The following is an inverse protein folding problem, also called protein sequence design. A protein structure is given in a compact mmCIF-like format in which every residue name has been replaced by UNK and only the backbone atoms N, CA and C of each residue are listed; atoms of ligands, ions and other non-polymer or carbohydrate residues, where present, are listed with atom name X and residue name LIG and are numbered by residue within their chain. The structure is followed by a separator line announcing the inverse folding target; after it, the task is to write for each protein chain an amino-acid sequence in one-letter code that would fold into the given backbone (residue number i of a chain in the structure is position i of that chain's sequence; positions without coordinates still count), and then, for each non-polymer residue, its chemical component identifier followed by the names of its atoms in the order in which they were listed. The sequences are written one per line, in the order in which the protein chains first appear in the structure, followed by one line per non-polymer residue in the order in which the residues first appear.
data_IF_472429400289
#
_entry.id   IF_472429400289
#
_cell.length_a   1.000
_cell.length_b   1.000
_cell.length_c   1.000
_cell.angle_alpha   90.00
_cell.angle_beta   90.00
_cell.angle_gamma   90.00
#
_symmetry.space_group_name_H-M   'P 1'
#
loop_
_entity.id
_entity.type
_entity.pdbx_description
1 polymer ?
#
# COMPACT_ATOMS: atom_id res chain seq x y z
N UNK A 1 21.38 3.14 11.36
CA UNK A 1 19.98 3.75 11.42
C UNK A 1 19.79 2.48 12.58
N UNK A 2 19.41 2.24 13.58
CA UNK A 2 18.93 1.42 14.10
C UNK A 2 17.26 1.14 13.83
N UNK A 3 16.87 0.27 13.49
CA UNK A 3 15.80 -0.56 13.03
C UNK A 3 14.32 -0.13 14.16
N UNK A 4 13.81 1.39 14.06
CA UNK A 4 12.77 2.07 14.53
C UNK A 4 11.65 1.43 13.03
N UNK A 5 11.49 0.60 12.44
CA UNK A 5 11.04 -0.10 11.38
C UNK A 5 9.41 0.29 11.33
N UNK A 6 8.73 1.20 12.23
CA UNK A 6 7.58 1.47 11.87
C UNK A 6 7.32 2.94 12.75
N UNK A 7 6.84 3.81 11.84
CA UNK A 7 6.31 4.94 12.93
C UNK A 7 5.28 4.83 13.55
N UNK A 8 5.37 5.23 14.72
CA UNK A 8 4.37 4.57 15.64
C UNK A 8 4.18 6.23 16.16
N UNK A 9 4.04 7.02 15.32
CA UNK A 9 3.76 8.28 15.56
C UNK A 9 1.55 8.03 14.96
N UNK A 10 1.56 7.22 14.13
CA UNK A 10 0.48 6.65 13.88
C UNK A 10 -0.49 5.48 14.62
N UNK A 11 0.36 5.04 15.76
CA UNK A 11 -0.59 4.31 16.48
C UNK A 11 -0.77 4.99 17.45
N UNK A 12 -2.43 4.59 18.22
CA UNK A 12 -2.70 5.28 19.29
C UNK A 12 -2.73 4.32 20.49
N UNK A 13 -3.35 4.95 21.63
CA UNK A 13 -3.22 4.12 22.78
C UNK A 13 -4.03 2.79 22.66
N UNK A 14 -5.59 2.79 22.07
CA UNK A 14 -6.18 1.86 21.56
C UNK A 14 -5.34 0.86 20.76
N UNK A 15 -4.86 1.04 19.85
CA UNK A 15 -3.67 0.34 19.33
C UNK A 15 -2.63 -0.34 19.89
N UNK A 16 -1.60 0.23 21.32
CA UNK A 16 -1.02 -0.57 22.00
C UNK A 16 -1.57 -1.53 22.93
N UNK A 17 -3.18 -1.16 23.12
CA UNK A 17 -3.72 -1.85 24.01
C UNK A 17 -4.26 -3.26 23.33
N UNK A 18 -4.99 -2.89 22.13
CA UNK A 18 -5.18 -4.25 21.42
C UNK A 18 -4.02 -5.46 21.21
N UNK A 19 -3.07 -4.44 20.47
CA UNK A 19 -1.76 -5.64 20.55
C UNK A 19 -0.98 -5.90 22.08
N UNK A 20 -1.01 -5.43 23.18
CA UNK A 20 -0.71 -6.04 24.12
C UNK A 20 -1.44 -7.21 24.54
N UNK A 21 -3.27 -7.00 24.67
CA UNK A 21 -4.09 -7.52 24.75
C UNK A 21 -4.08 -9.14 23.85
N UNK A 22 -3.48 -9.03 22.78
CA UNK A 22 -4.20 -9.63 21.46
C UNK A 22 -2.46 -10.94 22.00
N UNK A 23 -1.34 -10.16 22.07
CA UNK A 23 -0.33 -10.64 22.38
C UNK A 23 -0.02 -12.20 23.64
N UNK A 24 -0.74 -11.07 24.55
CA UNK A 24 -0.57 -11.67 26.06
C UNK A 24 -2.20 -11.82 26.85
N UNK A 25 -2.18 -12.95 26.82
CA UNK A 25 -3.63 -13.31 27.65
C UNK A 25 -4.34 -12.63 28.87
N UNK A 26 -2.69 -13.03 29.69
CA UNK A 26 -2.94 -12.30 31.20
C UNK A 26 -2.85 -10.72 31.25
N UNK A 27 -3.87 -10.36 32.05
CA UNK A 27 -4.01 -9.15 32.19
C UNK A 27 -3.09 -8.25 32.82
N UNK A 28 -2.12 -8.58 33.44
CA UNK A 28 -0.95 -8.43 34.38
C UNK A 28 -0.12 -8.17 33.82
N UNK A 29 0.52 -8.69 32.53
CA UNK A 29 1.36 -8.12 31.83
C UNK A 29 1.17 -7.61 30.35
N UNK A 30 -0.41 -6.93 30.14
CA UNK A 30 -0.41 -6.15 29.32
C UNK A 30 -0.23 -4.76 29.41
N UNK A 31 0.29 -4.27 30.50
CA UNK A 31 0.16 -2.81 30.53
C UNK A 31 2.01 -3.14 30.49
N UNK A 32 2.84 -4.16 30.82
CA UNK A 32 3.96 -3.81 30.51
C UNK A 32 4.60 -4.43 29.00
N UNK A 33 3.52 -5.05 28.20
CA UNK A 33 3.69 -5.05 27.04
C UNK A 33 3.33 -3.97 26.06
N UNK A 34 2.30 -2.80 26.49
CA UNK A 34 2.00 -1.79 25.95
C UNK A 34 3.24 -0.75 25.60
N UNK A 35 3.74 -0.94 26.92
CA UNK A 35 5.44 0.37 27.21
C UNK A 35 6.34 -0.27 26.14
N UNK A 36 6.35 -1.53 25.98
CA UNK A 36 7.44 -1.86 25.48
C UNK A 36 7.23 -1.81 23.26
N UNK A 37 5.51 -2.51 23.66
CA UNK A 37 5.71 -1.58 22.00
C UNK A 37 5.40 -0.37 21.88
N UNK A 38 5.50 0.67 22.87
CA UNK A 38 6.11 2.02 22.65
C UNK A 38 7.03 2.46 22.29
N UNK A 39 7.82 1.95 23.10
CA UNK A 39 9.40 1.87 22.96
C UNK A 39 9.67 1.28 21.39
N UNK A 40 8.75 0.53 20.53
CA UNK A 40 9.24 -0.08 19.45
C UNK A 40 9.97 -0.81 19.06
N UNK A 41 10.22 -1.02 17.78
CA UNK A 41 11.39 -1.74 17.16
C UNK A 41 10.93 -3.65 17.22
N UNK A 42 11.39 -4.34 17.09
CA UNK A 42 11.26 -5.79 17.12
C UNK A 42 10.10 -6.13 17.30
N UNK A 43 9.82 -5.48 19.12
CA UNK A 43 8.48 -6.03 19.53
C UNK A 43 7.18 -5.46 19.04
N UNK A 44 7.06 -4.29 18.00
CA UNK A 44 6.11 -4.26 17.52
C UNK A 44 5.88 -4.92 16.09
N UNK A 45 7.17 -5.28 15.51
CA UNK A 45 6.97 -6.23 14.18
C UNK A 45 6.40 -8.19 14.74
N UNK A 46 6.95 -8.42 15.91
CA UNK A 46 6.46 -9.27 16.18
C UNK A 46 5.32 -9.51 16.95
N UNK A 47 4.71 -8.79 17.44
CA UNK A 47 3.38 -8.31 17.62
C UNK A 47 2.56 -8.36 16.45
N UNK A 48 2.60 -7.73 14.98
CA UNK A 48 1.76 -8.00 13.98
C UNK A 48 2.23 -9.36 13.33
N UNK A 49 3.06 -9.80 13.37
CA UNK A 49 3.31 -10.89 12.69
C UNK A 49 2.53 -12.46 13.70
N UNK A 50 2.14 -11.75 14.90
CA UNK A 50 1.56 -12.84 15.50
C UNK A 50 0.37 -13.66 15.34
N UNK A 51 0.31 -14.76 15.08
CA UNK A 51 -1.12 -15.41 14.87
C UNK A 51 -2.19 -14.73 15.68
N UNK A 52 -2.39 -14.59 16.69
CA UNK A 52 -3.25 -14.72 18.08
C UNK A 52 -3.63 -12.60 17.36
N UNK A 53 -3.15 -11.73 17.33
CA UNK A 53 -3.47 -10.53 16.58
C UNK A 53 -3.79 -10.84 15.61
N UNK A 54 -3.48 -11.76 14.62
CA UNK A 54 -4.73 -11.82 13.61
C UNK A 54 -5.94 -12.89 13.49
N UNK A 55 -6.17 -13.26 14.68
CA UNK A 55 -7.09 -14.08 15.21
C UNK A 55 -7.92 -13.14 16.00
N UNK A 56 -7.56 -12.38 17.08
CA UNK A 56 -8.18 -11.47 18.20
C UNK A 56 -8.82 -10.49 16.71
N UNK A 57 -8.19 -10.00 16.01
CA UNK A 57 -9.01 -8.61 14.82
C UNK A 57 -10.25 -9.96 14.09
N UNK A 58 -10.11 -10.65 13.70
CA UNK A 58 -11.17 -11.48 13.08
C UNK A 58 -12.47 -12.30 14.00
N UNK A 59 -11.89 -12.31 15.34
CA UNK A 59 -13.22 -12.66 16.29
C UNK A 59 -13.57 -11.61 17.27
N UNK A 60 -13.30 -10.67 17.06
CA UNK A 60 -13.82 -9.58 17.97
C UNK A 60 -14.24 -7.99 17.23
N UNK A 61 -14.76 -7.20 17.95
CA UNK A 61 -15.41 -6.31 17.42
C UNK A 61 -13.97 -5.05 17.47
N UNK A 62 -13.01 -5.49 17.74
CA UNK A 62 -11.92 -4.49 18.27
C UNK A 62 -11.31 -3.94 16.99
N UNK A 63 -11.57 -4.21 16.18
CA UNK A 63 -10.92 -3.34 14.52
C UNK A 63 -11.80 -2.37 14.48
N UNK A 64 -12.69 -2.23 15.75
CA UNK A 64 -14.09 -1.10 15.42
C UNK A 64 -13.09 0.63 15.66
N UNK A 65 -12.13 0.27 17.09
CA UNK A 65 -11.63 1.26 17.45
C UNK A 65 -10.04 1.26 17.42
N UNK A 66 -9.74 0.30 16.47
CA UNK A 66 -8.52 0.46 15.79
C UNK A 66 -7.93 1.84 15.05
N UNK A 67 -7.06 2.29 15.17
CA UNK A 67 -6.82 3.45 14.03
C UNK A 67 -6.57 2.34 12.50
N UNK A 68 -7.11 3.10 11.39
CA UNK A 68 -6.73 2.61 9.98
C UNK A 68 -5.39 2.31 9.54
N UNK A 69 -4.26 2.38 10.04
CA UNK A 69 -2.82 2.18 10.02
C UNK A 69 -2.30 1.05 10.70
N UNK A 70 -2.72 0.96 12.08
CA UNK A 70 -2.91 -0.37 12.64
C UNK A 70 -3.74 -1.35 11.84
N UNK A 71 -5.31 -1.13 11.48
CA UNK A 71 -5.59 -2.06 11.12
C UNK A 71 -5.20 -2.65 9.30
N UNK A 72 -4.41 -2.01 8.82
CA UNK A 72 -3.92 -2.47 7.14
C UNK A 72 -3.00 -2.95 7.47
N UNK A 73 -1.57 -2.47 8.89
CA UNK A 73 -0.33 -2.82 9.19
C UNK A 73 -0.52 -4.03 9.41
N UNK A 74 -1.98 -4.72 10.40
CA UNK A 74 -1.87 -6.11 10.34
C UNK A 74 -2.67 -6.88 9.33
N UNK A 75 -3.09 -6.66 8.21
CA UNK A 75 -3.40 -7.18 7.20
C UNK A 75 -2.15 -7.41 6.33
N UNK A 76 -1.51 -6.63 6.09
CA UNK A 76 -0.10 -6.55 5.44
C UNK A 76 0.48 -7.81 5.97
N UNK A 77 0.58 -7.74 6.94
CA UNK A 77 1.80 -8.75 7.86
C UNK A 77 1.23 -10.18 7.65
N UNK A 78 -0.25 -10.19 8.06
CA UNK A 78 -0.80 -11.14 7.77
C UNK A 78 -0.70 -11.89 6.37
N UNK A 79 -0.82 -11.20 5.12
CA UNK A 79 -0.46 -11.81 3.93
C UNK A 79 0.88 -12.07 3.89
N UNK A 80 1.69 -11.29 3.96
CA UNK A 80 3.29 -11.79 4.15
C UNK A 80 3.88 -13.32 4.59
N UNK A 81 3.16 -13.31 6.16
CA UNK A 81 3.00 -14.65 6.88
C UNK A 81 2.66 -15.81 6.02
N UNK A 82 1.42 -15.72 5.61
CA UNK A 82 0.71 -16.73 4.13
C UNK A 82 1.81 -17.10 2.96
N UNK A 83 2.23 -15.79 2.61
CA UNK A 83 3.43 -15.93 1.32
C UNK A 83 4.52 -16.82 1.96
N UNK A 84 4.42 -16.49 3.35
CA UNK A 84 6.29 -17.51 3.48
C UNK A 84 5.58 -18.84 4.12
N UNK A 85 4.43 -18.95 4.55
CA UNK A 85 4.20 -20.39 4.69
C UNK A 85 3.83 -21.22 3.54
N UNK A 86 3.57 -20.70 2.50
CA UNK A 86 3.25 -21.15 0.86
C UNK A 86 4.58 -21.37 0.68
N UNK A 87 5.54 -21.00 0.68
CA UNK A 87 6.89 -20.46 -0.31
C UNK A 87 7.50 -22.19 0.34
N UNK A 88 7.65 -21.84 1.97
CA UNK A 88 8.31 -23.10 2.91
C UNK A 88 7.26 -24.52 2.24
N UNK A 89 6.36 -24.60 2.09
CA UNK A 89 5.08 -25.45 2.05
C UNK A 89 5.54 -26.13 0.49
N UNK A 90 5.72 -25.50 -0.06
CA UNK A 90 6.22 -25.87 -1.72
C UNK A 90 7.42 -26.06 -1.66
N UNK A 91 8.59 -25.98 -0.89
CA UNK A 91 10.21 -26.43 -0.57
C UNK A 91 9.40 -28.21 -0.06
N UNK A 92 9.00 -28.16 1.00
CA UNK A 92 8.59 -29.48 1.62
C UNK A 92 8.36 -30.40 0.27
N UNK A 93 7.69 -30.27 -0.17
CA UNK A 93 6.73 -31.08 -1.00
C UNK A 93 7.64 -31.33 -2.26
N UNK A 94 8.85 -30.55 -2.99
CA UNK A 94 9.31 -30.88 -3.78
C UNK A 94 10.73 -31.91 -3.26
N UNK A 95 11.14 -31.98 -1.67
CA UNK A 95 11.92 -32.32 -1.23
C UNK A 95 11.70 -33.68 -1.01
N UNK A 96 10.11 -34.25 -1.11
CA UNK A 96 10.31 -35.56 -0.11
C UNK A 96 9.72 -36.50 -1.77
N UNK A 97 9.64 -36.47 -2.91
CA UNK A 97 9.28 -37.35 -3.85
C UNK A 97 10.38 -37.41 -4.42
N UNK A 98 12.11 -37.69 -3.95
CA UNK A 98 13.17 -37.60 -4.54
C UNK A 98 13.59 -38.92 -4.29
N UNK A 99 13.37 -39.45 -3.05
CA UNK A 99 14.67 -40.04 -2.28
C UNK A 99 13.40 -41.73 -1.98
N UNK A 100 13.41 -42.69 -2.80
CA UNK A 100 12.65 -43.94 -2.47
C UNK A 100 14.40 -44.74 -2.13
N UNK A 101 14.49 -44.74 -0.94
CA UNK A 101 15.86 -45.13 -0.52
C UNK A 101 15.89 -46.50 -0.89
N UNK A 102 16.25 -47.27 -2.31
CA UNK A 102 16.58 -48.95 -2.32
C UNK A 102 17.21 -49.41 -1.11
N UNK A 103 16.25 -50.38 -0.84
CA UNK A 103 16.67 -51.20 0.17
C UNK A 103 17.83 -52.09 -0.28
N UNK A 104 19.06 -51.40 0.32
CA UNK A 104 20.36 -52.33 0.04
C UNK A 104 20.96 -52.23 1.82
N UNK A 105 20.83 -53.72 2.14
CA UNK A 105 21.56 -54.13 3.04
C UNK A 105 22.48 -53.56 3.84
N UNK A 106 22.77 -54.17 5.48
CA UNK A 106 23.87 -53.14 6.10
C UNK A 106 24.65 -54.46 6.62
N UNK A 107 25.73 -54.75 5.85
CA UNK A 107 27.17 -55.18 6.80
C UNK A 107 28.25 -54.88 6.70
N UNK A 108 29.29 -54.87 8.02
CA UNK A 108 30.41 -54.20 7.86
C UNK A 108 30.67 -53.10 7.32
N UNK A 109 31.64 -52.03 8.07
CA UNK A 109 32.91 -52.20 8.84
C UNK A 109 33.08 -50.73 9.22
N UNK A 110 33.68 -51.34 10.82
CA UNK A 110 34.30 -50.35 11.68
C UNK A 110 35.07 -49.90 11.40
N UNK A 111 35.55 -48.65 10.99
CA UNK A 111 37.19 -47.76 11.05
C UNK A 111 37.08 -46.68 11.92
N UNK A 112 38.10 -46.23 13.09
CA UNK A 112 38.55 -45.20 13.80
C UNK A 112 39.76 -44.83 13.05
N UNK A 113 39.63 -43.24 12.82
CA UNK A 113 40.54 -42.54 13.23
C UNK A 113 40.47 -40.49 12.60
N UNK A 114 40.92 -40.16 13.57
CA UNK A 114 41.46 -39.50 14.44
C UNK A 114 41.76 -37.61 13.49
N UNK A 115 41.43 -36.46 14.21
CA UNK A 115 42.03 -35.63 14.07
C UNK A 115 43.17 -35.26 13.42
N UNK A 116 43.58 -33.92 13.50
CA UNK A 116 44.09 -32.86 13.75
C UNK A 116 43.69 -31.31 13.44
N UNK A 117 42.92 -30.15 14.13
CA UNK A 117 43.72 -29.53 15.04
C UNK A 117 44.72 -28.63 13.78
N UNK A 118 44.64 -27.49 13.93
CA UNK A 118 45.44 -26.21 13.21
C UNK A 118 44.86 -25.59 12.08
N UNK A 119 44.77 -24.69 11.35
CA UNK A 119 44.90 -23.17 12.35
C UNK A 119 44.33 -21.84 11.96
N UNK A 120 44.85 -21.03 12.83
CA UNK A 120 44.13 -19.55 12.77
C UNK A 120 43.68 -18.77 11.82
N UNK A 121 43.21 -17.35 12.30
CA UNK A 121 42.45 -16.52 11.90
C UNK A 121 43.04 -15.31 10.66
N UNK A 122 42.43 -15.38 9.32
CA UNK A 122 42.88 -14.24 8.80
C UNK A 122 42.09 -12.83 8.95
N UNK A 123 42.59 -12.10 9.68
CA UNK A 123 42.15 -10.40 8.91
C UNK A 123 41.94 -10.12 8.04
N UNK A 124 40.44 -9.02 7.75
CA UNK A 124 40.44 -8.44 6.67
C UNK A 124 40.37 -6.69 7.46
N UNK A 125 41.54 -6.32 7.08
CA UNK A 125 41.78 -4.58 6.96
C UNK A 125 41.86 -4.70 5.37
N UNK A 126 40.78 -3.43 5.20
CA UNK A 126 41.17 -2.61 4.11
C UNK A 126 39.97 -1.91 3.90
N UNK A 127 39.83 -0.80 4.74
CA UNK A 127 39.70 0.54 3.44
C UNK A 127 38.73 0.74 2.14
N UNK A 128 37.93 1.41 2.90
CA UNK A 128 37.11 2.04 1.88
C UNK A 128 36.67 3.49 2.29
N UNK A 129 37.85 4.42 1.62
CA UNK A 129 37.45 5.73 1.43
C UNK A 129 38.91 6.37 0.31
N UNK A 130 38.25 6.30 -0.85
CA UNK A 130 38.86 7.41 -2.12
C UNK A 130 38.30 6.49 -2.97
N UNK A 131 37.32 7.77 -3.67
CA UNK A 131 37.77 8.73 -4.31
C UNK A 131 38.43 9.02 -5.96
N UNK A 132 37.73 8.55 -6.37
CA UNK A 132 38.26 8.72 -8.03
C UNK A 132 37.45 8.49 -9.38
N UNK A 133 36.81 9.78 -9.60
CA UNK A 133 36.31 10.40 -11.15
C UNK A 133 37.56 9.68 -12.29
N UNK A 134 36.63 8.90 -13.19
CA UNK A 134 37.20 8.76 -14.62
C UNK A 134 36.40 8.14 -15.48
N UNK A 135 35.49 8.89 -16.66
CA UNK A 135 34.87 8.21 -17.46
C UNK A 135 35.92 7.22 -18.27
N UNK A 136 34.82 6.63 -19.05
CA UNK A 136 34.91 5.73 -20.30
C UNK A 136 33.72 5.16 -20.31
N UNK A 137 34.11 5.01 -22.17
CA UNK A 137 32.12 4.08 -22.12
C UNK A 137 32.52 2.67 -22.41
N UNK A 138 31.72 2.25 -21.39
CA UNK A 138 31.20 0.75 -21.43
C UNK A 138 29.63 0.63 -21.79
N UNK A 139 29.36 0.40 -23.00
CA UNK A 139 27.83 -0.19 -23.49
C UNK A 139 27.92 -1.42 -22.77
N UNK A 140 27.82 -2.08 -21.48
CA UNK A 140 27.64 -3.66 -21.49
C UNK A 140 27.00 -4.04 -20.41
N UNK A 141 26.25 -4.90 -20.14
CA UNK A 141 25.18 -5.40 -19.20
C UNK A 141 24.77 -4.72 -18.23
N UNK A 142 23.41 -3.76 -18.10
CA UNK A 142 22.82 -3.55 -16.71
C UNK A 142 22.76 -4.54 -15.99
N UNK A 143 22.79 -5.02 -14.42
CA UNK A 143 22.93 -5.83 -14.13
C UNK A 143 21.25 -6.31 -13.69
N UNK A 144 20.51 -5.92 -14.56
CA UNK A 144 18.79 -5.99 -14.54
C UNK A 144 18.52 -7.45 -14.52
N UNK A 145 18.67 -8.33 -13.91
CA UNK A 145 17.69 -9.40 -13.88
C UNK A 145 18.29 -10.51 -12.92
N UNK A 146 19.33 -11.14 -12.34
CA UNK A 146 19.49 -11.92 -11.30
C UNK A 146 19.73 -11.40 -9.95
N UNK A 147 19.05 -10.56 -9.63
CA UNK A 147 18.46 -9.63 -7.92
C UNK A 147 17.79 -10.69 -7.67
N UNK A 148 18.20 -11.06 -7.02
CA UNK A 148 16.71 -12.01 -5.98
C UNK A 148 15.05 -11.70 -5.85
N UNK A 149 14.26 -11.99 -6.68
CA UNK A 149 12.94 -11.69 -6.51
C UNK A 149 12.77 -11.64 -4.97
N UNK A 150 13.18 -10.36 -4.26
CA UNK A 150 12.40 -9.74 -2.65
C UNK A 150 11.22 -9.82 -3.24
N UNK A 151 10.23 -10.72 -2.18
CA UNK A 151 9.12 -10.39 -1.94
C UNK A 151 8.81 -8.98 -2.08
N UNK A 152 7.86 -8.66 -2.70
CA UNK A 152 6.85 -7.31 -2.33
C UNK A 152 6.83 -6.73 -0.35
N UNK A 153 6.54 -7.99 -0.15
CA UNK A 153 6.08 -7.84 1.41
C UNK A 153 7.50 -8.43 2.52
N UNK A 154 8.55 -8.74 1.67
CA UNK A 154 9.85 -8.60 3.08
C UNK A 154 11.10 -7.70 3.25
N UNK A 155 10.25 -6.53 2.30
CA UNK A 155 10.83 -4.86 3.14
C UNK A 155 9.90 -4.79 4.10
N UNK A 156 10.04 -4.45 5.35
CA UNK A 156 9.22 -3.79 6.36
C UNK A 156 8.57 -2.09 6.09
N UNK A 157 9.64 -1.38 5.50
CA UNK A 157 9.06 -0.08 4.48
C UNK A 157 8.31 -0.19 3.57
N UNK A 158 8.07 -1.55 2.59
CA UNK A 158 7.22 -1.50 1.92
C UNK A 158 5.75 -1.85 2.48
N UNK A 159 5.94 -2.55 3.75
CA UNK A 159 4.64 -2.93 4.50
C UNK A 159 4.16 -1.79 5.12
N UNK A 160 4.94 -0.82 5.51
CA UNK A 160 4.56 0.35 6.12
C UNK A 160 3.91 1.60 5.21
N UNK A 161 4.83 1.72 4.21
CA UNK A 161 4.45 2.32 3.22
C UNK A 161 2.53 2.32 2.65
N UNK A 162 2.62 0.83 2.21
CA UNK A 162 1.16 0.39 1.80
C UNK A 162 0.00 0.65 3.16
N UNK A 163 0.74 0.51 4.73
CA UNK A 163 -0.43 0.31 5.50
C UNK A 163 -0.58 2.31 5.49
N UNK A 164 0.34 2.93 5.61
CA UNK A 164 0.09 4.29 5.19
C UNK A 164 -0.89 4.82 3.73
N UNK A 165 -0.29 4.73 3.31
CA UNK A 165 -1.34 4.64 1.82
C UNK A 165 -2.79 4.47 1.89
N UNK A 166 -3.21 3.57 2.61
CA UNK A 166 -4.59 2.59 2.85
C UNK A 166 -5.11 3.73 3.79
N UNK A 167 -4.16 3.74 4.81
CA UNK A 167 -4.93 4.54 5.75
C UNK A 167 -5.45 6.25 5.21
N UNK A 168 -4.25 6.63 4.53
CA UNK A 168 -4.62 7.88 4.15
C UNK A 168 -6.33 7.98 3.21
N UNK A 169 -6.44 7.22 2.67
CA UNK A 169 -7.97 6.56 1.51
C UNK A 169 -9.13 6.34 3.14
N UNK A 170 -9.01 5.92 3.84
CA UNK A 170 -9.59 5.94 5.26
C UNK A 170 -9.94 6.81 5.91
N UNK A 171 -9.04 8.10 5.67
CA UNK A 171 -9.00 9.22 6.67
C UNK A 171 -9.82 10.16 5.39
N UNK A 172 -10.05 10.16 4.23
CA UNK A 172 -10.78 10.97 3.17
C UNK A 172 -12.28 10.39 2.71
N UNK A 173 -13.02 11.28 3.17
CA UNK A 173 -14.69 10.79 2.79
C UNK A 173 -14.61 9.92 2.04
N UNK A 174 -15.25 9.14 1.35
CA UNK A 174 -15.82 8.43 0.40
C UNK A 174 -15.88 9.21 -1.06
N UNK A 175 -15.17 8.61 -2.00
CA UNK A 175 -15.50 9.89 -3.37
C UNK A 175 -14.33 10.56 -3.03
N UNK A 176 -13.90 11.20 -2.42
CA UNK A 176 -13.24 12.10 -2.59
C UNK A 176 -11.52 11.85 -2.81
N UNK A 177 -10.93 13.01 -2.78
CA UNK A 177 -9.46 13.00 -2.57
C UNK A 177 -8.83 14.14 -2.37
N UNK A 178 -7.84 13.96 -1.03
CA UNK A 178 -7.28 14.65 -0.42
C UNK A 178 -5.66 15.09 -0.69
N UNK A 179 -5.84 15.96 -1.03
CA UNK A 179 -3.84 16.03 -1.22
C UNK A 179 -3.33 17.62 -1.26
N UNK A 180 -2.22 18.27 -0.31
CA UNK A 180 -1.54 19.00 -0.17
C UNK A 180 -0.80 19.40 -1.21
N UNK A 181 -0.57 20.76 -1.35
CA UNK A 181 0.12 21.03 -2.80
C UNK A 181 0.48 22.77 -2.41
N UNK A 182 1.87 22.69 -2.09
CA UNK A 182 1.99 24.52 -1.87
C UNK A 182 1.78 25.05 -0.60
N UNK A 183 1.67 24.18 0.53
CA UNK A 183 0.86 24.39 1.46
C UNK A 183 -0.12 24.46 2.22
N UNK A 184 -1.19 24.46 1.28
CA UNK A 184 -2.37 24.54 1.46
C UNK A 184 -2.94 23.11 0.47
N UNK A 185 -4.43 22.67 1.62
CA UNK A 185 -4.81 21.42 1.65
C UNK A 185 -5.77 21.59 0.30
N UNK A 186 -6.10 20.73 -0.59
CA UNK A 186 -7.36 20.75 -1.50
C UNK A 186 -8.06 19.48 -1.15
N UNK A 187 -9.69 19.57 -1.82
CA UNK A 187 -10.46 18.39 -1.47
C UNK A 187 -11.32 18.13 -2.78
N UNK A 188 -11.23 17.16 -3.76
CA UNK A 188 -11.82 17.41 -4.92
C UNK A 188 -12.87 16.27 -4.68
N UNK A 189 -13.80 15.71 -5.61
CA UNK A 189 -14.62 14.47 -5.76
C UNK A 189 -13.55 13.52 -6.62
N UNK A 190 -13.52 12.26 -6.30
CA UNK A 190 -12.88 11.33 -7.07
C UNK A 190 -13.35 11.56 -9.09
N UNK A 191 -14.29 11.89 -9.38
CA UNK A 191 -15.10 12.00 -10.52
C UNK A 191 -14.27 13.25 -11.43
N UNK A 192 -13.29 14.16 -10.30
CA UNK A 192 -13.38 15.61 -10.64
C UNK A 192 -11.45 15.52 -11.42
N UNK A 193 -11.29 14.40 -10.50
CA UNK A 193 -9.62 14.32 -10.43
C UNK A 193 -9.11 13.90 -12.09
N UNK A 194 -8.54 15.03 -12.76
CA UNK A 194 -7.90 15.13 -13.70
C UNK A 194 -6.33 14.89 -13.39
N UNK A 195 -5.99 13.62 -13.71
CA UNK A 195 -4.34 13.32 -13.50
C UNK A 195 -3.58 14.08 -14.72
N UNK A 196 -3.91 14.47 -15.90
CA UNK A 196 -2.86 14.96 -16.88
C UNK A 196 -2.74 16.29 -16.31
N UNK A 197 -3.94 17.58 -15.89
CA UNK A 197 -3.71 18.44 -14.54
C UNK A 197 -2.95 18.38 -13.80
N UNK A 198 -3.24 17.48 -12.94
CA UNK A 198 -2.27 16.84 -11.59
C UNK A 198 -0.85 17.50 -11.92
N UNK A 199 -0.55 16.06 -13.54
CA UNK A 199 0.99 16.23 -13.77
C UNK A 199 1.06 17.72 -14.25
N UNK A 200 0.43 18.32 -14.69
CA UNK A 200 0.79 19.73 -15.24
C UNK A 200 1.32 20.81 -13.89
N UNK A 201 0.30 20.04 -13.19
CA UNK A 201 0.96 20.95 -11.64
C UNK A 201 2.37 20.72 -10.84
N UNK A 202 2.18 19.32 -11.19
CA UNK A 202 4.04 18.55 -10.60
C UNK A 202 4.86 19.31 -11.39
N UNK A 203 4.80 19.19 -12.67
CA UNK A 203 5.69 20.21 -13.59
C UNK A 203 6.01 21.42 -13.11
N UNK A 204 4.80 22.35 -12.91
CA UNK A 204 5.13 23.51 -12.36
C UNK A 204 5.50 24.28 -11.14
N UNK A 205 5.13 23.02 -10.48
CA UNK A 205 5.56 23.11 -8.80
C UNK A 205 7.04 23.31 -8.38
N UNK A 206 7.70 24.34 -7.60
CA UNK A 206 9.30 23.86 -6.86
C UNK A 206 9.73 22.53 -6.79
N UNK A 207 11.37 22.45 -7.48
CA UNK A 207 11.42 21.11 -7.08
C UNK A 207 11.28 20.30 -5.95
N UNK A 208 11.61 21.30 -4.76
CA UNK A 208 11.36 20.21 -3.22
C UNK A 208 9.63 19.94 -3.09
N UNK A 209 8.89 20.19 -3.87
CA UNK A 209 7.43 19.79 -3.50
C UNK A 209 7.31 18.89 -4.58
N UNK A 210 8.23 18.56 -5.84
CA UNK A 210 7.77 17.67 -6.91
C UNK A 210 7.62 16.06 -6.34
N UNK A 211 8.20 15.85 -5.64
CA UNK A 211 8.36 14.53 -4.59
C UNK A 211 7.29 14.04 -4.23
N UNK A 212 6.68 15.02 -3.14
CA UNK A 212 5.35 14.35 -2.86
C UNK A 212 4.26 14.69 -3.92
N UNK A 213 4.05 15.73 -4.13
CA UNK A 213 2.98 15.21 -5.54
C UNK A 213 3.31 14.25 -6.57
N UNK A 214 4.14 13.87 -7.02
CA UNK A 214 4.81 12.36 -8.17
C UNK A 214 4.39 11.49 -7.16
N UNK A 215 4.21 10.70 -6.03
CA UNK A 215 4.24 10.34 -4.61
C UNK A 215 3.08 10.03 -4.67
N UNK A 216 2.34 11.32 -4.36
CA UNK A 216 0.25 10.85 -3.98
C UNK A 216 -0.29 11.10 -5.31
N UNK A 217 0.63 11.54 -6.47
CA UNK A 217 -0.12 10.93 -7.73
C UNK A 217 -0.12 9.36 -7.95
N UNK A 218 1.23 8.96 -7.86
CA UNK A 218 1.19 7.36 -7.76
C UNK A 218 0.44 6.28 -6.83
N UNK A 219 -0.08 7.00 -5.46
CA UNK A 219 -0.61 6.90 -4.57
C UNK A 219 -2.25 6.17 -5.06
N UNK A 220 -2.62 7.64 -5.58
CA UNK A 220 -4.06 7.61 -5.79
C UNK A 220 -4.56 6.85 -6.93
N UNK A 221 -3.55 6.72 -8.49
CA UNK A 221 -3.81 6.03 -8.91
C UNK A 221 -3.56 4.28 -8.56
N UNK A 222 -2.77 4.18 -7.83
CA UNK A 222 -2.35 2.43 -7.36
C UNK A 222 -3.59 2.32 -6.34
N UNK A 223 -4.37 3.43 -5.97
CA UNK A 223 -5.78 3.32 -5.44
C UNK A 223 -6.95 2.97 -5.66
N UNK A 224 -6.82 3.84 -6.99
CA UNK A 224 -7.93 3.99 -7.60
C UNK A 224 -7.90 2.76 -8.80
N UNK A 225 -7.30 1.94 -9.20
CA UNK A 225 -7.16 1.22 -9.87
C UNK A 225 -7.30 -0.13 -8.97
N UNK A 226 -7.17 -0.28 -7.33
CA UNK A 226 -7.41 -1.04 -7.12
C UNK A 226 -9.08 -1.21 -6.51
N UNK A 227 -9.55 0.05 -6.05
CA UNK A 227 -10.93 -0.08 -5.84
C UNK A 227 -11.96 0.06 -7.22
N UNK A 228 -11.38 -0.07 -8.29
CA UNK A 228 -11.90 0.54 -9.61
C UNK A 228 -12.40 -1.23 -9.25
N UNK A 229 -13.84 -1.55 -9.47
CA UNK A 229 -14.65 -2.24 -9.91
C UNK A 229 -15.12 -2.57 -11.60
N UNK A 230 -14.09 -3.70 -12.12
CA UNK A 230 -14.52 -3.53 -13.91
C UNK A 230 -15.86 -3.55 -13.91
N UNK A 231 -16.68 -2.68 -14.76
CA UNK A 231 -17.91 -2.90 -15.23
C UNK A 231 -18.24 -4.11 -15.59
N UNK A 232 -18.85 -4.86 -14.92
CA UNK A 232 -19.41 -6.50 -15.96
C UNK A 232 -19.67 -5.66 -17.24
N UNK A 233 -19.34 -5.95 -17.72
CA UNK A 233 -19.49 -5.93 -19.80
C UNK A 233 -20.90 -5.95 -20.00
N UNK A 234 -21.32 -4.76 -19.79
CA UNK A 234 -22.84 -4.45 -20.40
C UNK A 234 -23.14 -5.54 -21.31
N UNK A 235 -24.43 -6.37 -20.78
CA UNK A 235 -24.52 -7.29 -21.90
C UNK A 235 -24.95 -6.66 -23.17
N UNK A 236 -24.84 -7.01 -24.17
CA UNK A 236 -24.67 -6.17 -25.73
C UNK A 236 -26.44 -5.95 -25.25
N UNK A 237 -26.82 -4.49 -25.48
CA UNK A 237 -28.31 -4.11 -25.50
C UNK A 237 -28.81 -4.91 -26.33
N UNK A 238 -30.14 -5.57 -26.53
CA UNK A 238 -30.91 -5.91 -27.46
C UNK A 238 -31.13 -5.23 -28.36
N UNK A 239 -30.48 -5.49 -29.56
CA UNK A 239 -30.78 -4.41 -31.14
C UNK A 239 -32.22 -3.95 -30.75
N UNK A 240 -32.40 -3.13 -30.32
CA UNK A 240 -33.82 -2.15 -30.91
C UNK A 240 -33.92 -2.03 -32.17
N UNK A 241 -33.91 -2.95 -33.32
CA UNK A 241 -34.25 -3.07 -34.75
C UNK A 241 -36.35 -2.97 -34.82
N UNK A 242 -36.52 -1.68 -35.43
CA UNK A 242 -37.52 -1.22 -35.87
C UNK A 242 -38.71 -0.86 -35.21
N UNK A 243 -39.31 0.48 -34.88
CA UNK A 243 -40.46 1.27 -34.90
C UNK A 243 -40.48 1.98 -35.58
N UNK A 244 -40.61 2.83 -36.50
CA UNK A 244 -40.31 4.20 -37.05
C UNK A 244 -42.31 3.80 -37.39
N UNK A 245 -43.15 4.46 -37.20
CA UNK A 245 -44.02 4.86 -38.02
C UNK A 245 -45.06 5.65 -37.07
N UNK A 246 -45.46 6.79 -37.33
CA UNK A 246 -47.44 7.78 -37.49
C UNK A 246 -46.84 8.45 -35.88
N UNK A 247 -47.31 9.49 -35.97
CA UNK A 247 -47.82 10.67 -36.74
C UNK A 247 -47.90 11.87 -35.96
N UNK A 248 -47.47 13.08 -36.76
CA UNK A 248 -48.07 14.38 -36.97
C UNK A 248 -48.82 14.94 -36.23
N UNK A 249 -48.88 16.13 -35.14
CA UNK A 249 -49.64 17.07 -35.04
C UNK A 249 -49.10 18.17 -34.55
N UNK A 250 -49.25 19.71 -35.75
CA UNK A 250 -49.08 21.02 -35.03
C UNK A 250 -49.22 21.41 -33.80
N UNK A 251 -48.76 22.52 -33.33
CA UNK A 251 -49.23 23.05 -32.31
C UNK A 251 -48.48 24.25 -31.82
N UNK A 252 -48.20 25.53 -32.31
CA UNK A 252 -47.44 26.64 -31.63
C UNK A 252 -48.20 27.15 -30.12
N UNK A 253 -47.17 27.64 -29.39
CA UNK A 253 -47.63 28.26 -28.58
C UNK A 253 -46.22 29.08 -28.05
N UNK A 254 -46.39 30.19 -27.64
CA UNK A 254 -45.64 31.40 -27.44
C UNK A 254 -44.55 31.80 -26.13
N UNK A 255 -43.61 32.96 -26.34
CA UNK A 255 -42.55 32.87 -25.00
C UNK A 255 -43.51 33.72 -23.97
N UNK A 256 -43.35 33.23 -22.38
CA UNK A 256 -43.61 33.62 -21.19
C UNK A 256 -42.16 33.75 -20.16
N UNK A 257 -42.23 35.18 -20.41
CA UNK A 257 -41.15 36.10 -19.31
C UNK A 257 -41.32 35.12 -18.08
N UNK A 258 -40.88 34.74 -17.60
CA UNK A 258 -41.03 34.68 -15.70
C UNK A 258 -39.76 34.47 -14.70
N UNK A 259 -39.25 35.60 -14.70
CA UNK A 259 -37.82 35.93 -13.25
C UNK A 259 -38.47 35.70 -12.32
N UNK A 260 -37.48 35.09 -11.30
CA UNK A 260 -37.66 34.40 -10.34
C UNK A 260 -36.48 33.21 -9.85
N UNK A 261 -35.69 33.43 -9.78
CA UNK A 261 -34.17 32.82 -8.88
C UNK A 261 -34.31 32.73 -7.89
N UNK A 262 -34.87 31.80 -7.08
CA UNK A 262 -35.00 31.29 -5.75
C UNK A 262 -33.71 30.02 -5.56
N UNK A 263 -32.87 30.13 -4.74
CA UNK A 263 -31.94 29.02 -5.21
C UNK A 263 -32.36 27.99 -4.26
N UNK A 264 -33.19 26.91 -5.45
CA UNK A 264 -32.57 24.92 -4.94
C UNK A 264 -31.69 24.72 -4.94
N UNK A 265 -31.61 25.15 -3.36
CA UNK A 265 -30.15 24.46 -2.93
C UNK A 265 -30.69 22.61 -3.57
N UNK A 266 -29.89 22.25 -5.04
CA UNK A 266 -30.03 20.22 -4.70
C UNK A 266 -29.40 19.53 -3.99
N UNK A 267 -30.23 18.79 -2.67
CA UNK A 267 -29.94 18.22 -2.07
C UNK A 267 -29.18 16.92 -3.03
N UNK A 268 -27.75 17.27 -3.17
CA UNK A 268 -27.57 15.93 -3.80
C UNK A 268 -27.72 15.02 -2.97
N UNK A 269 -28.26 14.07 -3.38
CA UNK A 269 -28.29 12.34 -2.97
C UNK A 269 -27.22 12.14 -2.80
N UNK A 270 -26.45 11.46 -2.00
CA UNK A 270 -25.09 10.58 -1.74
C UNK A 270 -25.41 9.31 -2.79
N UNK A 271 -24.60 9.45 -3.62
CA UNK A 271 -24.84 8.25 -4.90
C UNK A 271 -24.37 6.92 -3.73
N UNK A 272 -24.58 6.18 -4.24
CA UNK A 272 -24.53 4.56 -4.31
C UNK A 272 -24.60 4.10 -5.95
N UNK A 273 -23.71 3.13 -6.16
CA UNK A 273 -23.57 2.24 -7.36
C UNK A 273 -22.75 3.44 -8.67
N UNK A 274 -21.57 2.79 -9.01
CA UNK A 274 -21.24 3.08 -9.88
C UNK A 274 -20.57 3.90 -10.46
N UNK A 275 -19.87 4.88 -9.68
CA UNK A 275 -19.65 6.02 -10.72
C UNK A 275 -18.11 5.21 -11.56
N UNK A 276 -17.98 5.01 -12.57
CA UNK A 276 -16.81 4.44 -13.54
C UNK A 276 -16.30 5.54 -13.44
N UNK A 277 -14.95 5.62 -13.00
CA UNK A 277 -13.96 6.31 -13.08
C UNK A 277 -13.51 6.51 -15.01
N UNK A 278 -12.94 8.46 -15.06
CA UNK A 278 -12.61 8.11 -16.46
C UNK A 278 -11.61 7.52 -16.76
N UNK A 279 -10.88 6.80 -16.06
CA UNK A 279 -9.86 5.93 -17.01
C UNK A 279 -9.90 4.50 -16.69
N UNK A 280 -9.40 4.31 -17.43
CA UNK A 280 -9.08 2.57 -17.49
C UNK A 280 -8.30 2.19 -16.72
N UNK A 281 -8.46 0.76 -16.11
CA UNK A 281 -7.20 0.04 -15.57
C UNK A 281 -5.82 0.20 -16.25
N UNK A 282 -5.86 0.17 -17.34
CA UNK A 282 -4.45 -0.27 -17.82
C UNK A 282 -3.70 1.23 -18.11
N UNK A 283 -4.50 2.28 -17.79
CA UNK A 283 -4.28 3.78 -17.71
C UNK A 283 -3.49 4.27 -16.89
N UNK A 284 -4.08 3.86 -15.97
CA UNK A 284 -4.25 3.87 -14.56
C UNK A 284 -2.85 3.24 -14.29
N UNK A 285 -2.81 2.28 -14.30
CA UNK A 285 -1.64 1.35 -14.06
C UNK A 285 -0.09 2.20 -15.02
N UNK A 286 -0.34 2.62 -16.03
CA UNK A 286 1.07 3.30 -16.98
C UNK A 286 1.43 4.61 -15.93
N UNK A 287 0.11 5.40 -15.61
CA UNK A 287 0.47 6.49 -15.12
C UNK A 287 0.98 6.90 -14.04
N UNK A 288 0.38 5.83 -13.25
CA UNK A 288 1.11 4.94 -11.53
C UNK A 288 2.45 4.55 -11.39
N UNK A 289 2.71 3.91 -12.30
CA UNK A 289 4.27 3.68 -12.77
C UNK A 289 4.95 4.35 -13.08
N UNK A 290 4.96 5.56 -13.86
CA UNK A 290 5.60 6.98 -14.18
C UNK A 290 5.61 7.74 -12.98
N UNK A 291 4.58 8.04 -12.38
CA UNK A 291 4.58 8.60 -10.87
C UNK A 291 5.26 8.14 -10.05
N UNK A 292 5.66 7.14 -9.97
CA UNK A 292 6.68 6.32 -9.02
C UNK A 292 7.89 6.26 -9.63
N UNK A 293 8.27 5.97 -10.75
CA UNK A 293 9.48 6.55 -11.59
C UNK A 293 10.08 7.85 -11.47
N UNK A 294 9.44 8.95 -11.53
CA UNK A 294 9.28 10.34 -11.49
C UNK A 294 9.98 10.33 -9.81
N UNK A 295 8.67 10.08 -8.76
CA UNK A 295 9.02 9.97 -7.39
C UNK A 295 10.46 9.59 -6.88
N UNK A 296 10.83 8.39 -7.53
CA UNK A 296 12.25 7.65 -7.09
C UNK A 296 13.17 7.95 -7.84
N UNK A 297 12.98 8.63 -8.54
CA UNK A 297 14.46 9.57 -9.36
C UNK A 297 14.60 10.98 -9.02
N UNK A 298 13.91 11.56 -7.99
CA UNK A 298 13.78 13.02 -6.67
C UNK A 298 15.25 12.57 -6.01
N UNK A 299 16.09 13.66 -5.94
CA UNK A 299 17.43 13.55 -5.33
C UNK A 299 16.76 13.27 -4.04
N UNK A 300 15.58 14.12 -3.42
CA UNK A 300 15.22 13.46 -1.63
C UNK A 300 15.00 12.51 -1.22
N UNK A 301 14.31 11.45 -2.53
CA UNK A 301 14.26 10.49 -2.20
C UNK A 301 15.16 8.98 -2.17
N UNK A 302 16.23 9.29 -2.52
CA UNK A 302 17.56 8.88 -2.30
C UNK A 302 18.22 8.59 -0.74
N UNK A 303 17.89 9.83 -0.17
CA UNK A 303 18.31 9.59 1.39
C UNK A 303 17.27 9.07 1.82
N UNK A 304 16.02 9.01 1.99
CA UNK A 304 15.26 7.84 2.73
C UNK A 304 14.93 6.58 2.62
N UNK A 305 14.24 5.76 3.16
CA UNK A 305 13.60 4.46 2.64
C UNK A 305 12.68 4.55 1.39
N UNK A 306 12.02 6.05 0.95
CA UNK A 306 10.98 5.84 0.14
C UNK A 306 11.79 5.61 -1.18
N UNK A 307 12.78 6.05 -1.02
CA UNK A 307 13.44 5.73 -2.52
C UNK A 307 13.80 4.30 -3.09
N UNK A 308 13.52 3.58 -2.80
CA UNK A 308 14.23 2.05 -2.79
C UNK A 308 12.57 1.15 -2.53
N UNK A 309 11.99 1.83 -1.70
CA UNK A 309 10.33 1.49 -2.00
C UNK A 309 9.61 1.66 -3.74
N UNK A 310 10.21 3.17 -3.35
CA UNK A 310 9.24 3.81 -4.62
C UNK A 310 9.30 3.16 -6.68
N UNK A 311 10.74 3.02 -6.19
CA UNK A 311 11.43 1.67 -7.29
C UNK A 311 10.50 0.33 -7.66
N UNK A 312 10.58 -0.49 -6.38
CA UNK A 312 9.90 -1.56 -6.02
C UNK A 312 8.63 -1.28 -6.67
N UNK A 313 7.80 -0.36 -6.16
CA UNK A 313 6.25 0.28 -6.10
C UNK A 313 6.21 0.15 -7.65
N UNK A 314 7.05 1.16 -8.34
CA UNK A 314 7.09 1.07 -10.16
C UNK A 314 7.19 -0.42 -10.89
N UNK A 315 8.26 -1.04 -9.93
CA UNK A 315 8.58 -2.50 -10.73
C UNK A 315 7.74 -3.27 -11.23
N UNK A 316 6.70 -3.24 -9.62
CA UNK A 316 5.64 -4.31 -9.20
C UNK A 316 4.12 -3.85 -8.97
N UNK A 317 3.79 -2.64 -10.03
CA UNK A 317 3.18 -2.08 -9.91
C UNK A 317 1.59 -3.03 -9.58
N UNK A 318 1.67 -4.29 -10.87
CA UNK A 318 0.60 -4.81 -10.93
C UNK A 318 0.09 -6.31 -9.72
N UNK A 319 1.37 -6.52 -9.42
CA UNK A 319 1.18 -7.31 -8.10
C UNK A 319 0.88 -6.68 -6.96
N UNK A 320 1.57 -5.38 -6.90
CA UNK A 320 0.92 -4.25 -5.35
C UNK A 320 -0.70 -4.16 -5.67
N UNK A 321 -1.09 -3.36 -7.17
CA UNK A 321 -2.19 -3.69 -7.13
C UNK A 321 -3.07 -5.17 -7.12
N UNK A 322 -3.14 -6.08 -7.72
CA UNK A 322 -3.70 -7.05 -6.98
C UNK A 322 -3.62 -7.27 -5.71
N UNK A 323 -2.54 -7.50 -4.51
CA UNK A 323 -2.23 -7.03 -3.17
C UNK A 323 -3.48 -6.24 -2.61
N UNK A 324 -3.48 -5.05 -2.88
CA UNK A 324 -4.45 -3.81 -2.43
C UNK A 324 -5.88 -4.48 -2.93
N UNK A 325 -6.72 -4.87 -4.01
CA UNK A 325 -7.47 -5.36 -4.34
C UNK A 325 -7.99 -6.47 -3.57
N UNK A 326 -6.81 -7.64 -2.85
CA UNK A 326 -7.06 -8.83 -1.95
C UNK A 326 -7.32 -8.49 -1.01
N UNK A 327 -6.56 -7.26 -0.03
CA UNK A 327 -6.73 -6.29 0.85
C UNK A 327 -7.79 -5.71 1.27
N UNK A 328 -8.47 -5.07 0.28
CA UNK A 328 -9.39 -3.87 0.23
C UNK A 328 -10.83 -4.62 0.22
N UNK A 329 -11.25 -5.66 -0.68
CA UNK A 329 -12.27 -6.60 -1.14
C UNK A 329 -12.40 -7.65 -0.25
N UNK A 330 -11.27 -8.39 0.24
CA UNK A 330 -11.51 -9.46 0.67
C UNK A 330 -11.15 -9.90 2.24
N UNK A 331 -9.79 -9.15 2.56
CA UNK A 331 -9.67 -8.98 3.98
C UNK A 331 -10.48 -8.05 4.53
N UNK A 332 -10.32 -7.25 4.46
CA UNK A 332 -10.99 -5.91 5.49
C UNK A 332 -12.57 -6.11 5.42
N UNK A 333 -13.17 -6.58 4.46
CA UNK A 333 -14.85 -6.73 4.75
C UNK A 333 -15.07 -8.09 5.77
N UNK A 334 -14.13 -8.91 6.37
CA UNK A 334 -13.69 -9.80 6.81
C UNK A 334 -13.55 -9.51 8.28
N UNK A 335 -13.12 -8.69 9.03
CA UNK A 335 -12.67 -8.21 9.77
C UNK A 335 -13.39 -6.11 10.33
N UNK A 336 -13.64 -5.75 9.26
CA UNK A 336 -14.63 -4.84 9.31
C UNK A 336 -16.05 -4.72 8.40
N UNK A 337 -16.67 -5.09 8.62
CA UNK A 337 -18.04 -5.32 8.20
C UNK A 337 -18.94 -4.42 7.49
N UNK A 338 -18.48 -3.52 6.32
CA UNK A 338 -19.50 -2.57 5.55
C UNK A 338 -17.84 -2.19 4.83
N UNK A 339 -16.75 -2.62 4.89
CA UNK A 339 -15.51 -2.45 4.12
C UNK A 339 -14.70 -1.32 4.15
N UNK A 340 -14.10 -0.84 3.27
CA UNK A 340 -13.34 0.71 3.49
C UNK A 340 -14.30 1.95 3.69
N UNK A 341 -16.01 1.79 2.82
CA UNK A 341 -16.85 2.48 2.82
C UNK A 341 -17.30 2.93 4.37
N UNK A 342 -17.50 2.10 4.95
CA UNK A 342 -17.76 2.15 6.46
C UNK A 342 -16.52 2.78 7.66
N UNK A 343 -15.48 2.30 7.20
CA UNK A 343 -14.11 2.78 7.76
C UNK A 343 -14.04 4.18 7.61
N UNK A 344 -14.28 4.74 6.13
CA UNK A 344 -14.01 5.73 5.59
C UNK A 344 -15.12 6.42 6.23
N UNK A 345 -16.57 6.50 6.28
CA UNK A 345 -17.39 7.12 7.09
C UNK A 345 -17.07 7.25 8.77
N UNK A 346 -16.77 6.24 9.63
CA UNK A 346 -16.26 6.79 10.84
C UNK A 346 -15.10 7.43 10.77
N UNK A 347 -13.92 7.17 9.94
CA UNK A 347 -12.52 8.14 9.88
C UNK A 347 -11.96 9.16 9.06
N UNK A 348 -13.31 9.45 8.15
CA UNK A 348 -12.62 10.53 7.28
C UNK A 348 -12.89 11.78 7.46
N UNK A 349 -12.87 12.22 9.25
CA UNK A 349 -12.79 13.33 9.60
C UNK A 349 -12.15 13.90 10.86
N UNK A 350 -11.64 12.51 11.34
CA UNK A 350 -10.57 12.43 12.14
C UNK A 350 -9.27 13.03 11.50
N UNK A 351 -8.69 13.64 12.61
CA UNK A 351 -7.83 13.90 12.40
C UNK A 351 -6.23 13.07 12.21
N UNK A 352 -5.62 12.98 11.04
CA UNK A 352 -4.73 11.51 10.54
C UNK A 352 -3.92 12.01 11.34
N UNK A 353 -2.76 11.22 12.83
CA UNK A 353 -1.93 11.23 13.41
C UNK A 353 -0.78 11.12 12.44
N UNK A 354 0.24 11.61 12.42
CA UNK A 354 1.46 11.67 12.07
C UNK A 354 1.25 12.68 9.92
N UNK A 355 -0.32 13.58 9.88
CA UNK A 355 0.19 13.91 8.49
C UNK A 355 1.35 15.34 8.77
N UNK A 356 1.63 15.89 9.93
CA UNK A 356 2.99 17.01 9.88
C UNK A 356 3.91 16.65 9.07
N UNK A 357 4.68 14.98 9.13
CA UNK A 357 5.66 15.12 9.09
C UNK A 357 5.59 14.38 7.56
N UNK A 358 4.64 14.57 6.52
CA UNK A 358 4.47 14.19 5.35
C UNK A 358 4.48 15.12 4.46
N UNK A 359 4.81 16.39 4.87
CA UNK A 359 5.52 17.78 4.29
C UNK A 359 6.76 17.26 4.17
N UNK A 360 7.70 17.18 3.38
CA UNK A 360 8.95 17.11 3.85
C UNK A 360 9.41 18.23 4.31
N UNK A 361 10.53 17.82 5.16
CA UNK A 361 10.77 18.59 6.23
C UNK A 361 10.82 20.13 5.55
N UNK A 362 10.11 21.29 6.17
CA UNK A 362 10.46 22.68 5.26
C UNK A 362 11.82 22.61 5.65
N UNK A 363 12.39 22.85 4.74
CA UNK A 363 14.06 23.02 4.93
C UNK A 363 14.01 24.29 5.63
N UNK A 364 14.55 24.37 6.77
CA UNK A 364 14.77 25.62 7.79
C UNK A 364 15.09 26.73 6.54
N UNK A 365 14.47 27.69 6.23
CA UNK A 365 14.87 29.35 5.43
C UNK A 365 15.85 29.21 6.37
N UNK A 366 17.15 29.29 6.60
CA UNK A 366 18.58 30.10 7.03
C UNK A 366 18.55 31.09 6.49
#
# INVERSE_FOLDING_TARGET
MPANLLPLEHLTDADFAFLAAAVSPRSDARDRIARLLRDGGEAIQRALEDRRTHQALRQGDAARDLSPYLLFSVLLYRRRAEERSRVQGSARSAGTEGTNPSRGDPRGHAAQAAAPSGAEPARPDAHWLAGRERGGDEAGDAPAARGQREGLLDSPWTVHYLAELLACFAYTPPGMAAFTLGGRHFRLPLAEVDLASLNKVALLAAEPERLSIYRRLGDLTLFLSSVAVEPVEAAPAPEEGARSAAASATGSCEPRKAEGAEGDRRDARPGGAGQSLPYREEELEREGRRFYEHAAQHRSAGTTYLGRTLVLLAAQYGTVRTLLRQILHQDLPAVYPGGLAELASRWGNAPQPGVEVLSAPEGRRE
#
